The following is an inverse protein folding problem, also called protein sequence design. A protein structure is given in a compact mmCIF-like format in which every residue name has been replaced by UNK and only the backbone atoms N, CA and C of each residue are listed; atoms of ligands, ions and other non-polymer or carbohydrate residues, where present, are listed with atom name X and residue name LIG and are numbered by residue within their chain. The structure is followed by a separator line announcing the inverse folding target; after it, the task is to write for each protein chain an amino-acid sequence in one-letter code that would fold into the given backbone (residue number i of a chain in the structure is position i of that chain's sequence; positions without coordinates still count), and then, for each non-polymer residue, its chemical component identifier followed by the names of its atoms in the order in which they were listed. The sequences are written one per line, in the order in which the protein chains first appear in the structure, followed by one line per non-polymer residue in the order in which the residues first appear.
data_IF_984805290910
#
_entry.id   IF_984805290910
#
_cell.length_a   1.000
_cell.length_b   1.000
_cell.length_c   1.000
_cell.angle_alpha   90.00
_cell.angle_beta   90.00
_cell.angle_gamma   90.00
#
_symmetry.space_group_name_H-M   'P 1'
#
loop_
_entity.id
_entity.type
_entity.pdbx_description
1 polymer ?
#
# COMPACT_ATOMS: atom_id res chain seq x y z
N UNK A 1 -68.52 33.64 1.16
CA UNK A 1 -67.90 33.52 1.26
C UNK A 1 -66.60 33.32 1.20
N UNK A 2 -66.44 32.51 1.64
CA UNK A 2 -64.50 32.12 2.48
C UNK A 2 -63.69 32.09 1.66
N UNK A 3 -62.66 33.09 1.24
CA UNK A 3 -61.29 32.74 0.58
C UNK A 3 -60.47 32.10 1.52
N UNK A 4 -60.06 30.78 1.48
CA UNK A 4 -58.90 30.18 2.03
C UNK A 4 -58.11 30.08 1.40
N UNK A 5 -56.73 30.96 1.84
CA UNK A 5 -55.45 31.18 1.35
C UNK A 5 -54.34 30.05 1.75
N UNK A 6 -53.84 29.28 0.82
CA UNK A 6 -52.92 28.24 0.48
C UNK A 6 -51.56 28.95 0.80
N UNK A 7 -51.12 28.61 1.83
CA UNK A 7 -50.11 28.83 1.85
C UNK A 7 -48.78 27.95 1.18
N UNK A 8 -48.35 28.05 0.36
CA UNK A 8 -47.34 26.98 0.26
C UNK A 8 -45.85 27.47 0.50
N UNK A 9 -46.12 26.14 1.67
CA UNK A 9 -44.73 26.20 2.12
C UNK A 9 -43.41 25.51 1.44
N UNK A 10 -42.76 26.23 1.11
CA UNK A 10 -41.88 25.93 -0.01
C UNK A 10 -40.67 26.26 1.10
N UNK A 11 -40.58 24.30 1.28
CA UNK A 11 -39.06 23.66 1.63
C UNK A 11 -38.48 23.78 1.33
N UNK A 12 -37.58 25.02 0.86
CA UNK A 12 -36.23 24.84 0.13
C UNK A 12 -35.24 23.48 0.78
N UNK A 13 -35.40 22.57 -0.31
CA UNK A 13 -34.19 21.09 0.13
C UNK A 13 -33.22 22.07 0.25
N UNK A 14 -32.14 21.64 2.07
CA UNK A 14 -30.89 21.98 2.02
C UNK A 14 -29.80 21.36 0.74
N UNK A 15 -29.79 22.09 0.10
CA UNK A 15 -28.27 21.54 -0.94
C UNK A 15 -27.11 20.88 -0.08
N UNK A 16 -27.45 19.72 0.07
CA UNK A 16 -26.34 18.62 0.33
C UNK A 16 -25.42 18.82 0.85
N UNK A 17 -24.79 18.98 1.91
CA UNK A 17 -23.35 19.16 2.62
C UNK A 17 -22.78 17.75 1.85
N UNK A 18 -21.60 18.42 0.74
CA UNK A 18 -20.95 17.05 0.05
C UNK A 18 -20.37 16.48 1.30
N UNK A 19 -20.83 15.28 1.46
CA UNK A 19 -20.15 13.79 2.43
C UNK A 19 -18.84 14.35 2.49
N UNK A 20 -17.79 14.52 3.56
CA UNK A 20 -16.25 14.78 3.33
C UNK A 20 -15.87 12.92 3.39
N UNK A 21 -15.37 12.33 2.49
CA UNK A 21 -15.15 10.99 2.38
C UNK A 21 -13.56 10.85 3.13
N UNK A 22 -13.65 10.13 4.37
CA UNK A 22 -13.02 9.80 5.58
C UNK A 22 -12.56 8.71 5.02
N UNK A 23 -10.66 9.14 4.80
CA UNK A 23 -9.69 7.72 4.29
C UNK A 23 -8.61 7.53 5.86
N UNK A 24 -8.90 6.46 5.99
CA UNK A 24 -7.62 6.24 7.30
C UNK A 24 -6.40 5.99 6.26
N UNK A 25 -5.43 6.01 6.36
CA UNK A 25 -4.15 5.54 5.82
C UNK A 25 -3.15 4.85 6.73
N UNK A 26 -2.40 3.71 6.84
CA UNK A 26 -1.83 3.04 7.58
C UNK A 26 -0.48 3.07 6.75
N UNK A 27 0.35 3.85 7.02
CA UNK A 27 2.24 3.81 6.04
C UNK A 27 2.54 2.91 7.03
N UNK A 28 3.79 2.68 6.11
CA UNK A 28 4.89 1.60 6.66
C UNK A 28 5.49 2.59 7.85
N UNK A 29 5.84 3.88 7.62
CA UNK A 29 6.75 4.48 8.51
C UNK A 29 7.64 5.88 7.36
N UNK A 30 8.41 6.21 8.22
CA UNK A 30 9.41 6.78 7.20
C UNK A 30 10.88 7.14 6.91
N UNK A 31 10.93 5.61 7.08
CA UNK A 31 12.37 5.08 6.39
C UNK A 31 13.09 5.25 5.08
N UNK A 32 12.39 6.07 4.16
CA UNK A 32 12.99 6.48 3.44
C UNK A 32 12.77 7.54 2.49
N UNK A 33 13.75 8.59 1.90
CA UNK A 33 13.10 9.87 1.63
C UNK A 33 11.49 9.26 0.12
N UNK A 34 11.89 7.88 -0.63
CA UNK A 34 10.70 7.73 -1.19
C UNK A 34 9.92 7.29 -0.12
N UNK A 35 9.68 6.93 1.07
CA UNK A 35 8.10 6.52 2.01
C UNK A 35 8.04 8.02 2.26
N UNK A 36 8.99 9.10 2.13
CA UNK A 36 8.37 10.45 3.27
C UNK A 36 7.46 10.81 1.98
N UNK A 37 8.20 10.95 0.36
CA UNK A 37 7.89 11.51 -0.75
C UNK A 37 6.38 10.89 -0.95
N UNK A 38 6.01 9.45 -0.56
CA UNK A 38 4.18 9.01 -0.86
C UNK A 38 3.60 9.25 0.16
N UNK A 39 4.31 9.33 1.47
CA UNK A 39 3.52 10.42 2.68
C UNK A 39 3.12 11.15 2.13
N UNK A 40 3.77 12.39 1.78
CA UNK A 40 3.15 13.72 1.40
C UNK A 40 2.10 14.01 0.45
N UNK A 41 2.47 13.01 -0.84
CA UNK A 41 1.73 12.97 -1.58
C UNK A 41 0.18 12.23 -1.03
N UNK A 42 0.00 11.31 -0.27
CA UNK A 42 -1.24 11.37 0.37
C UNK A 42 -1.98 12.31 1.34
N UNK A 43 -0.93 12.72 2.18
CA UNK A 43 -1.72 14.40 2.90
C UNK A 43 -1.96 15.57 2.01
N UNK A 44 -1.35 15.53 1.12
CA UNK A 44 -1.27 16.88 -0.36
C UNK A 44 -2.60 16.48 -1.01
N UNK A 45 -3.28 15.07 -1.23
CA UNK A 45 -4.21 14.88 -2.27
C UNK A 45 -5.49 14.08 -1.47
N UNK A 46 -5.52 13.78 0.12
CA UNK A 46 -6.42 13.76 0.80
C UNK A 46 -6.86 14.61 1.66
N UNK A 47 -7.26 16.02 1.02
CA UNK A 47 -7.66 17.25 1.79
C UNK A 47 -9.09 17.43 1.83
N UNK A 48 -9.60 18.59 2.80
CA UNK A 48 -10.28 19.04 2.79
C UNK A 48 -11.19 19.66 1.82
N UNK A 49 -10.41 20.27 1.07
CA UNK A 49 -10.35 21.06 -0.06
C UNK A 49 -10.71 20.20 -1.57
N UNK A 50 -10.02 18.73 -1.17
CA UNK A 50 -10.40 18.21 -2.62
C UNK A 50 -11.50 16.72 -2.06
N UNK A 51 -12.06 16.97 -0.58
CA UNK A 51 -13.45 16.51 -0.41
C UNK A 51 -13.35 15.39 0.55
N UNK A 52 -12.09 15.82 1.21
CA UNK A 52 -11.85 13.91 1.97
C UNK A 52 -11.37 14.47 3.29
N UNK A 53 -11.39 13.63 4.09
CA UNK A 53 -10.24 13.73 5.76
C UNK A 53 -9.35 12.69 5.62
N UNK A 54 -7.79 12.78 6.12
CA UNK A 54 -6.91 12.19 6.06
C UNK A 54 -6.52 11.32 7.28
N UNK A 55 -7.39 10.76 8.07
CA UNK A 55 -6.92 9.70 9.46
C UNK A 55 -5.36 9.05 9.01
N UNK A 56 -4.05 9.98 9.06
CA UNK A 56 -2.72 9.30 9.11
C UNK A 56 -2.37 8.48 9.96
N UNK A 57 -1.76 7.41 9.96
CA UNK A 57 -0.91 6.70 11.22
C UNK A 57 0.40 6.29 10.32
N UNK A 58 1.46 6.31 11.52
CA UNK A 58 2.41 5.63 10.81
C UNK A 58 2.81 4.73 11.85
N UNK A 59 3.34 3.53 10.87
CA UNK A 59 3.17 2.32 11.80
C UNK A 59 4.73 2.32 12.25
N UNK A 60 5.50 3.08 12.26
CA UNK A 60 7.50 3.00 12.66
C UNK A 60 7.99 1.48 12.27
N UNK A 61 7.14 1.14 11.19
CA UNK A 61 7.98 -0.31 10.31
C UNK A 61 7.66 -1.41 11.67
N UNK A 62 6.38 -1.30 11.91
CA UNK A 62 6.06 -2.27 13.33
C UNK A 62 4.29 -3.15 12.25
N UNK A 63 4.30 -4.13 11.80
CA UNK A 63 3.09 -4.59 11.39
C UNK A 63 1.73 -4.64 12.48
N UNK A 64 2.13 -4.73 13.68
CA UNK A 64 0.98 -4.74 15.12
C UNK A 64 0.42 -3.39 15.30
N UNK A 65 1.21 -2.52 14.81
CA UNK A 65 0.71 -0.94 14.50
C UNK A 65 -0.04 -0.59 13.60
N UNK A 66 0.28 -1.43 12.53
CA UNK A 66 -0.28 -1.49 11.12
C UNK A 66 -2.15 -1.84 11.66
N UNK A 67 -1.65 -3.23 12.20
CA UNK A 67 -3.20 -3.72 12.37
C UNK A 67 -4.19 -3.48 13.67
N UNK A 68 -3.22 -2.36 14.77
CA UNK A 68 -4.18 -1.65 15.95
C UNK A 68 -4.80 -0.53 14.82
N UNK A 69 -3.93 0.01 13.89
CA UNK A 69 -4.70 1.52 13.32
C UNK A 69 -5.59 0.82 12.22
N UNK A 70 -5.70 0.18 11.83
CA UNK A 70 -7.11 -0.70 10.85
C UNK A 70 -8.08 -0.81 11.77
N UNK A 71 -7.88 -1.20 13.01
CA UNK A 71 -8.71 -1.71 13.79
C UNK A 71 -9.16 -0.22 14.43
N UNK A 72 -8.66 1.14 14.94
CA UNK A 72 -8.97 2.19 14.90
C UNK A 72 -9.96 2.65 14.02
N UNK A 73 -9.21 2.23 13.03
CA UNK A 73 -10.12 3.28 11.30
C UNK A 73 -11.58 2.68 11.00
N UNK A 74 -11.48 1.32 11.76
CA UNK A 74 -12.88 0.68 11.57
C UNK A 74 -13.77 0.90 13.09
N UNK A 75 -13.38 1.33 13.93
CA UNK A 75 -14.22 2.03 15.12
C UNK A 75 -14.49 3.29 15.03
N UNK A 76 -13.84 3.73 14.11
CA UNK A 76 -13.99 5.06 13.96
C UNK A 76 -14.64 5.34 12.52
N UNK A 77 -15.39 4.30 12.13
CA UNK A 77 -16.07 3.99 10.76
C UNK A 77 -15.56 4.90 9.69
N UNK A 78 -14.37 4.85 9.45
CA UNK A 78 -13.70 5.43 7.62
C UNK A 78 -14.95 5.03 6.92
N UNK A 79 -14.85 5.69 5.73
CA UNK A 79 -15.49 5.05 4.48
C UNK A 79 -13.94 4.63 3.62
N UNK A 80 -12.92 4.50 3.71
CA UNK A 80 -12.11 3.75 3.07
C UNK A 80 -11.13 3.98 3.72
N UNK A 81 -10.07 2.42 3.67
CA UNK A 81 -9.15 2.36 3.98
C UNK A 81 -7.73 2.08 3.44
N UNK A 82 -6.82 2.76 3.40
CA UNK A 82 -5.38 2.63 3.00
C UNK A 82 -4.59 2.31 3.67
N UNK A 83 -3.92 0.78 2.95
CA UNK A 83 -2.43 0.29 3.27
C UNK A 83 -1.29 -0.20 2.66
N UNK A 84 -0.19 0.36 3.19
CA UNK A 84 1.13 0.41 2.59
C UNK A 84 1.83 -0.77 3.66
N UNK A 85 1.97 -2.00 3.48
CA UNK A 85 2.16 -2.91 4.59
C UNK A 85 3.61 -3.33 4.55
N UNK A 86 3.98 -3.62 6.28
CA UNK A 86 5.27 -3.73 6.52
C UNK A 86 5.75 -5.11 5.95
N UNK A 87 5.05 -6.07 6.57
CA UNK A 87 5.14 -7.36 5.49
C UNK A 87 3.89 -7.98 4.66
N UNK A 88 4.30 -9.23 4.38
CA UNK A 88 3.35 -9.31 3.05
C UNK A 88 2.11 -10.76 3.55
N UNK A 89 2.57 -10.92 5.11
CA UNK A 89 1.28 -12.14 5.66
C UNK A 89 0.92 -11.69 7.11
N UNK A 90 -0.16 -12.32 7.42
CA UNK A 90 -0.31 -12.07 8.56
C UNK A 90 -2.01 -11.17 8.67
N UNK A 91 -2.70 -10.81 7.74
CA UNK A 91 -3.63 -9.45 7.42
C UNK A 91 -4.39 -10.22 7.26
N UNK A 92 -4.86 -11.52 7.15
CA UNK A 92 -6.26 -12.36 6.90
C UNK A 92 -7.32 -11.86 8.05
N UNK A 93 -7.18 -11.86 8.78
CA UNK A 93 -7.84 -11.38 10.36
C UNK A 93 -8.12 -10.20 10.54
N UNK A 94 -7.36 -8.87 10.54
CA UNK A 94 -7.86 -7.93 10.08
C UNK A 94 -8.62 -7.10 8.74
N UNK A 95 -8.25 -7.60 7.93
CA UNK A 95 -8.38 -7.56 6.83
C UNK A 95 -10.01 -8.01 6.80
N UNK A 96 -10.15 -9.22 7.31
CA UNK A 96 -11.16 -9.80 7.67
C UNK A 96 -12.52 -8.86 8.13
N UNK A 97 -12.23 -8.09 9.50
CA UNK A 97 -12.63 -7.33 10.12
C UNK A 97 -12.98 -6.10 9.83
N UNK A 98 -12.64 -5.15 8.57
CA UNK A 98 -12.64 -4.36 7.74
C UNK A 98 -13.66 -4.86 6.53
N UNK A 99 -13.42 -5.79 6.44
CA UNK A 99 -14.50 -6.48 5.20
C UNK A 99 -16.08 -6.69 6.00
N UNK A 100 -15.63 -7.15 7.52
CA UNK A 100 -17.56 -7.60 7.71
C UNK A 100 -17.81 -5.92 8.24
N UNK A 101 -16.94 -4.82 8.53
CA UNK A 101 -17.71 -3.67 9.07
C UNK A 101 -17.88 -3.32 7.82
N UNK A 102 -17.93 -3.77 6.62
CA UNK A 102 -18.06 -3.07 4.69
C UNK A 102 -17.55 -2.24 4.66
N UNK A 103 -16.18 -1.66 4.74
CA UNK A 103 -14.95 -0.47 5.15
C UNK A 103 -13.96 -1.30 3.54
N UNK A 104 -14.03 -0.77 2.71
CA UNK A 104 -13.17 -1.41 1.43
C UNK A 104 -11.73 -1.12 1.40
N UNK A 105 -10.79 -2.11 1.54
CA UNK A 105 -9.31 -1.58 1.95
C UNK A 105 -8.44 -1.11 0.32
N UNK A 106 -7.98 -0.53 0.22
CA UNK A 106 -6.91 -0.22 -0.86
C UNK A 106 -5.32 -1.23 -0.75
N UNK A 107 -4.80 -1.79 -0.75
CA UNK A 107 -3.63 -2.08 -0.72
C UNK A 107 -2.92 -1.06 -1.86
N UNK A 108 -1.92 -0.44 -1.12
CA UNK A 108 -0.61 0.47 -2.17
C UNK A 108 0.65 0.39 -1.66
N UNK A 109 1.43 0.40 -2.68
CA UNK A 109 3.24 0.33 -2.64
C UNK A 109 3.18 -1.42 -2.98
N UNK A 110 3.35 -2.11 -1.53
CA UNK A 110 3.79 -3.07 -1.08
C UNK A 110 2.61 -4.16 -1.28
N UNK A 111 2.29 -5.52 -1.99
CA UNK A 111 1.49 -6.32 -1.31
C UNK A 111 0.96 -7.16 -0.04
N UNK A 112 -0.07 -7.77 0.16
CA UNK A 112 -0.28 -8.36 0.95
C UNK A 112 -0.56 -9.76 0.18
N UNK A 113 0.42 -11.51 1.10
CA UNK A 113 -0.48 -12.89 0.81
C UNK A 113 -1.76 -12.56 1.11
N UNK A 114 -3.29 -13.32 1.19
CA UNK A 114 -3.71 -13.23 1.99
C UNK A 114 -4.73 -14.69 1.32
N UNK A 115 -5.58 -15.71 2.16
CA UNK A 115 -6.03 -16.53 1.44
C UNK A 115 -7.56 -16.03 0.44
N UNK A 116 -8.09 -15.35 0.71
CA UNK A 116 -9.04 -14.77 0.11
C UNK A 116 -8.75 -13.41 -0.51
N UNK A 117 -8.80 -12.91 -2.04
CA UNK A 117 -8.35 -12.05 -2.70
C UNK A 117 -9.36 -10.77 -2.22
N UNK A 118 -10.93 -11.14 -2.00
CA UNK A 118 -11.95 -10.33 -1.53
C UNK A 118 -11.88 -9.33 -0.25
N UNK A 119 -10.33 -10.11 0.27
CA UNK A 119 -10.53 -8.68 1.48
C UNK A 119 -10.08 -7.47 1.08
N UNK A 120 -9.43 -7.60 -0.23
CA UNK A 120 -9.20 -6.18 -0.18
C UNK A 120 -9.74 -5.63 -1.14
N UNK A 121 -10.52 -4.75 -2.06
CA UNK A 121 -10.56 -3.95 -3.46
C UNK A 121 -9.74 -3.96 -4.42
N UNK A 122 -8.45 -3.15 -4.25
CA UNK A 122 -7.48 -3.37 -5.59
C UNK A 122 -6.47 -3.60 -4.67
N UNK A 123 -5.19 -2.85 -5.34
CA UNK A 123 -4.11 -3.18 -5.26
C UNK A 123 -3.39 -2.15 -6.33
N UNK A 124 -1.95 -1.36 -6.09
CA UNK A 124 -2.00 -0.18 -6.72
C UNK A 124 -0.34 -0.01 -6.36
N UNK A 125 0.72 -0.63 -6.89
CA UNK A 125 1.91 -0.99 -6.76
C UNK A 125 2.68 -1.27 -7.81
N UNK A 126 3.83 -1.98 -7.72
CA UNK A 126 4.89 -2.12 -8.94
C UNK A 126 4.92 -3.65 -8.29
N UNK A 127 5.34 -4.55 -9.55
CA UNK A 127 6.05 -5.58 -10.21
C UNK A 127 7.13 -5.99 -9.24
N UNK A 128 7.68 -6.32 -8.38
CA UNK A 128 8.51 -6.43 -7.69
C UNK A 128 9.49 -7.66 -7.94
N UNK A 129 8.68 -8.76 -8.58
CA UNK A 129 9.71 -9.43 -9.43
C UNK A 129 9.98 -9.50 -10.83
N UNK A 130 9.49 -8.48 -11.38
CA UNK A 130 9.76 -7.84 -13.11
C UNK A 130 11.24 -7.02 -12.48
N UNK A 131 11.06 -6.19 -11.33
CA UNK A 131 11.85 -5.42 -11.18
C UNK A 131 13.67 -6.14 -10.53
N UNK A 132 13.11 -7.39 -10.19
CA UNK A 132 14.45 -8.32 -10.07
C UNK A 132 15.12 -8.56 -10.99
N UNK A 133 13.63 -8.76 -12.21
CA UNK A 133 14.38 -9.18 -13.58
C UNK A 133 15.37 -8.40 -14.13
N UNK A 134 14.61 -7.39 -14.51
CA UNK A 134 15.09 -5.77 -14.68
C UNK A 134 16.41 -5.59 -14.21
N UNK A 135 16.89 -5.54 -13.03
CA UNK A 135 18.06 -5.60 -12.14
C UNK A 135 19.15 -6.57 -12.74
N UNK A 136 18.52 -7.52 -13.15
CA UNK A 136 19.74 -8.86 -13.15
C UNK A 136 19.77 -8.80 -14.80
N UNK A 137 18.95 -8.40 -15.37
CA UNK A 137 19.39 -8.63 -16.77
C UNK A 137 20.53 -7.32 -17.24
N UNK A 138 20.21 -6.30 -16.17
CA UNK A 138 21.01 -4.91 -16.36
C UNK A 138 22.89 -5.49 -16.08
N UNK A 139 22.65 -6.03 -15.17
CA UNK A 139 24.14 -6.65 -14.73
C UNK A 139 24.33 -7.57 -15.27
N UNK A 140 23.59 -8.58 -16.63
CA UNK A 140 24.58 -9.50 -17.50
C UNK A 140 25.06 -8.68 -18.98
N UNK A 141 24.18 -7.63 -18.78
CA UNK A 141 24.35 -6.59 -20.07
C UNK A 141 26.03 -6.16 -19.66
N UNK A 142 25.65 -5.64 -18.37
CA UNK A 142 27.30 -4.86 -17.48
C UNK A 142 28.47 -5.48 -17.72
N UNK A 143 27.88 -6.72 -17.65
CA UNK A 143 29.36 -7.84 -17.15
C UNK A 143 29.66 -8.03 -18.81
N UNK A 144 28.62 -8.67 -19.07
CA UNK A 144 29.27 -8.81 -21.20
C UNK A 144 29.43 -7.57 -21.53
N UNK A 145 29.65 -6.65 -21.28
CA UNK A 145 30.27 -5.15 -21.83
C UNK A 145 31.99 -4.52 -21.20
N UNK A 146 31.96 -5.57 -20.30
CA UNK A 146 32.64 -5.33 -19.74
C UNK A 146 33.92 -6.89 -19.73
N UNK A 147 33.54 -7.65 -20.20
CA UNK A 147 34.02 -9.04 -20.57
C UNK A 147 34.31 -9.46 -18.99
N UNK A 148 33.87 -9.75 -17.93
CA UNK A 148 33.86 -10.25 -16.76
C UNK A 148 32.85 -11.31 -16.74
N UNK A 149 33.86 -12.30 -16.48
CA UNK A 149 34.15 -13.87 -16.82
C UNK A 149 33.15 -14.42 -15.26
N UNK A 150 33.66 -13.81 -14.02
CA UNK A 150 33.08 -14.23 -12.59
C UNK A 150 32.83 -13.09 -12.18
N UNK A 151 31.28 -13.42 -11.94
CA UNK A 151 30.48 -12.79 -11.30
C UNK A 151 30.17 -12.95 -9.78
N UNK A 152 30.71 -12.42 -8.80
CA UNK A 152 30.35 -12.25 -7.37
C UNK A 152 29.42 -11.44 -7.11
N UNK A 153 28.37 -11.78 -6.55
CA UNK A 153 27.14 -10.58 -5.84
C UNK A 153 26.91 -10.52 -4.56
N UNK A 154 26.30 -9.75 -3.81
CA UNK A 154 25.85 -9.83 -2.56
C UNK A 154 24.45 -9.15 -2.98
N UNK A 155 23.28 -9.45 -2.07
CA UNK A 155 21.99 -9.25 -2.36
C UNK A 155 21.23 -8.68 -0.74
N UNK A 156 21.53 -7.09 -0.75
CA UNK A 156 21.17 -6.33 0.12
C UNK A 156 19.61 -5.98 0.00
N UNK A 157 19.01 -6.84 1.29
CA UNK A 157 17.37 -7.47 0.67
C UNK A 157 16.62 -6.11 0.97
N UNK A 158 16.72 -5.14 2.32
CA UNK A 158 15.90 -4.39 2.99
C UNK A 158 15.16 -5.40 3.73
N UNK A 159 13.84 -4.77 4.01
CA UNK A 159 13.22 -5.34 5.26
C UNK A 159 12.48 -6.67 4.87
N UNK A 160 12.71 -7.42 5.54
CA UNK A 160 12.34 -9.03 5.37
C UNK A 160 10.90 -9.42 5.39
N UNK A 161 10.39 -10.00 4.41
CA UNK A 161 9.26 -10.34 4.34
C UNK A 161 8.14 -9.52 4.35
N UNK A 162 8.97 -8.49 3.44
CA UNK A 162 8.33 -7.12 2.80
C UNK A 162 8.13 -8.08 0.96
N UNK A 163 6.77 -7.66 0.59
CA UNK A 163 6.36 -8.35 -0.89
C UNK A 163 7.33 -7.50 -1.98
N UNK A 164 8.37 -6.59 -1.58
CA UNK A 164 9.17 -5.74 -2.69
C UNK A 164 10.85 -6.69 -2.38
N UNK A 165 10.83 -7.30 -0.96
CA UNK A 165 11.85 -7.98 -0.52
C UNK A 165 12.01 -9.53 -1.14
N UNK A 166 11.15 -9.88 -1.08
CA UNK A 166 10.38 -11.64 -1.70
C UNK A 166 10.84 -11.28 -3.66
N UNK A 167 10.01 -10.12 -3.86
CA UNK A 167 9.58 -10.20 -5.93
C UNK A 167 11.16 -9.76 -5.82
N UNK A 168 11.91 -8.91 -5.71
CA UNK A 168 13.07 -8.21 -6.50
C UNK A 168 14.20 -9.70 -5.56
N UNK A 169 13.82 -10.23 -4.71
CA UNK A 169 15.50 -11.54 -4.65
C UNK A 169 14.92 -13.08 -5.22
N UNK A 170 13.56 -12.76 -5.80
CA UNK A 170 12.71 -14.12 -6.68
C UNK A 170 13.54 -13.91 -8.51
N UNK A 171 13.35 -12.61 -8.37
CA UNK A 171 13.84 -12.34 -9.93
C UNK A 171 15.56 -12.10 -9.95
N UNK A 172 15.96 -12.14 -8.71
CA UNK A 172 17.77 -11.92 -8.89
C UNK A 172 17.92 -13.72 -8.99
N UNK A 173 17.54 -14.30 -7.90
CA UNK A 173 17.94 -15.80 -7.52
C UNK A 173 17.85 -16.41 -8.82
N UNK A 174 16.43 -16.55 -9.31
CA UNK A 174 16.16 -16.99 -11.15
C UNK A 174 17.04 -17.05 -12.31
N UNK A 175 17.59 -15.65 -12.27
CA UNK A 175 19.08 -15.07 -13.00
C UNK A 175 20.39 -15.60 -12.25
N UNK A 176 20.99 -15.65 -11.23
CA UNK A 176 21.81 -16.77 -10.72
C UNK A 176 21.74 -17.81 -10.94
N UNK A 177 20.10 -18.52 -10.95
CA UNK A 177 21.09 -19.83 -11.14
C UNK A 177 20.79 -20.42 -12.60
N UNK A 178 19.90 -19.22 -13.85
CA UNK A 178 20.27 -19.24 -14.76
C UNK A 178 21.75 -18.86 -15.35
N UNK A 179 22.12 -17.89 -15.08
CA UNK A 179 23.73 -17.33 -15.57
C UNK A 179 25.08 -18.10 -14.42
N UNK A 180 24.45 -19.16 -13.84
CA UNK A 180 25.68 -19.54 -12.66
C UNK A 180 26.41 -19.24 -11.92
N UNK A 181 25.39 -17.44 -11.62
CA UNK A 181 26.55 -16.61 -11.04
C UNK A 181 26.73 -17.01 -9.78
N UNK A 182 28.00 -16.63 -8.93
CA UNK A 182 28.00 -16.68 -7.78
C UNK A 182 27.33 -15.66 -6.80
N UNK A 183 26.52 -15.64 -5.77
CA UNK A 183 25.65 -15.31 -5.05
C UNK A 183 26.16 -16.34 -3.59
N UNK A 184 27.02 -14.44 -3.09
CA UNK A 184 27.46 -15.25 -1.78
C UNK A 184 26.88 -15.34 -0.53
N UNK A 185 26.08 -13.95 -0.18
CA UNK A 185 25.54 -13.67 0.96
C UNK A 185 23.82 -12.64 0.26
N UNK A 186 22.93 -12.94 1.15
CA UNK A 186 22.17 -12.04 0.93
C UNK A 186 21.74 -11.66 2.61
N UNK A 187 21.77 -9.84 2.75
CA UNK A 187 21.96 -9.46 3.92
C UNK A 187 20.99 -8.71 4.37
N UNK A 188 21.05 -7.87 5.00
CA UNK A 188 19.80 -6.81 5.94
C UNK A 188 20.53 -5.53 6.10
#
# INVERSE_FOLDING_TARGET
CGGGDASTNDTAKEEGSSDVITVGFSQVGAESDWRTANSESMKSTFTKDNGYELIFDDAQQKQENQISAIRNFIQQDVDYIVLAPVTETGWDAVLGEAKQAGIPVIIVDRMVDVKDDSLYTAWVGSNFELEGKKAAAYLDAYMKAKNMKDMKLVNIQGTIGASAQIGRTKGLDDAVAANGWNLLDKTT
#
